data_IF_754293179308
#
_entry.id   IF_754293179308
#
_cell.length_a   1.000
_cell.length_b   1.000
_cell.length_c   1.000
_cell.angle_alpha   90.00
_cell.angle_beta   90.00
_cell.angle_gamma   90.00
#
_symmetry.space_group_name_H-M   'P 1'
#
loop_
_entity.id
_entity.type
_entity.pdbx_description
1 polymer ?
#
# COMPACT_ATOMS: atom_id res chain seq x y z
N UNK A 1 14.73 -3.09 -3.68
CA UNK A 1 14.05 -3.75 -4.70
C UNK A 1 12.81 -3.58 -4.48
N UNK A 2 12.06 -2.88 -5.07
CA UNK A 2 10.25 -2.58 -4.54
C UNK A 2 9.78 -3.57 -5.86
N UNK A 3 9.35 -4.66 -5.75
CA UNK A 3 8.25 -5.94 -6.25
C UNK A 3 6.78 -4.96 -5.71
N UNK A 4 6.21 -5.01 -7.27
CA UNK A 4 4.68 -5.12 -7.34
C UNK A 4 3.94 -6.12 -7.40
N UNK A 5 3.31 -6.69 -6.46
CA UNK A 5 2.88 -7.85 -6.21
C UNK A 5 0.67 -7.60 -6.44
N UNK A 6 0.79 -8.90 -7.31
CA UNK A 6 -0.58 -8.88 -7.77
C UNK A 6 -1.63 -8.74 -6.57
N UNK A 7 -2.95 -8.70 -6.63
CA UNK A 7 -3.53 -8.97 -5.31
C UNK A 7 -3.36 -10.61 -4.61
N UNK A 8 -3.64 -11.40 -5.47
CA UNK A 8 -3.97 -12.88 -5.82
C UNK A 8 -2.54 -13.06 -4.86
N UNK A 9 -1.47 -13.26 -5.31
CA UNK A 9 -0.31 -12.94 -4.20
C UNK A 9 -0.11 -13.00 -3.28
N UNK A 10 -1.14 -12.03 -2.27
CA UNK A 10 -0.52 -11.37 -1.31
C UNK A 10 -1.07 -12.23 -0.40
N UNK A 11 -1.70 -12.75 0.02
CA UNK A 11 -2.45 -14.24 1.08
C UNK A 11 -0.99 -15.21 0.90
N UNK A 12 -0.55 -15.60 -0.12
CA UNK A 12 0.94 -16.18 -0.12
C UNK A 12 2.21 -15.60 0.99
N UNK A 13 2.88 -14.30 0.16
CA UNK A 13 3.34 -13.79 0.49
C UNK A 13 3.48 -13.68 2.07
N UNK A 14 2.16 -13.19 2.29
CA UNK A 14 2.06 -12.87 3.80
C UNK A 14 1.92 -13.98 4.62
N UNK A 15 1.37 -15.00 4.53
CA UNK A 15 1.83 -16.36 4.96
C UNK A 15 3.05 -16.82 5.40
N UNK A 16 4.12 -16.60 4.52
CA UNK A 16 5.76 -16.97 4.21
C UNK A 16 6.18 -15.76 5.11
N UNK A 17 6.06 -14.41 5.24
CA UNK A 17 6.45 -13.14 6.28
C UNK A 17 5.92 -13.86 7.64
N UNK A 18 4.93 -13.97 7.88
CA UNK A 18 4.09 -14.44 9.19
C UNK A 18 5.21 -15.50 10.02
N UNK A 19 5.36 -16.59 8.71
CA UNK A 19 6.29 -17.69 9.17
C UNK A 19 7.41 -17.30 9.42
N UNK A 20 8.08 -16.34 8.62
CA UNK A 20 9.63 -16.00 9.19
C UNK A 20 9.21 -15.31 10.38
N UNK A 21 8.71 -14.75 11.32
CA UNK A 21 8.50 -13.66 12.27
C UNK A 21 8.18 -12.55 12.23
N UNK A 22 8.13 -11.88 10.56
CA UNK A 22 7.95 -10.55 10.55
C UNK A 22 6.90 -9.55 10.75
N UNK A 23 6.80 -9.01 10.98
CA UNK A 23 5.79 -7.82 11.47
C UNK A 23 5.95 -6.98 9.91
N UNK A 24 4.18 -7.22 9.41
CA UNK A 24 3.85 -6.80 7.98
C UNK A 24 2.56 -5.57 8.35
N UNK A 25 3.37 -4.35 8.52
CA UNK A 25 2.58 -2.78 7.70
C UNK A 25 1.52 -3.18 6.63
N UNK A 26 0.56 -3.08 6.67
CA UNK A 26 -0.39 -2.29 5.42
C UNK A 26 -0.56 -0.67 5.71
N UNK A 27 -0.24 -0.10 4.51
CA UNK A 27 -1.20 1.16 4.56
C UNK A 27 -1.73 0.98 3.13
N UNK A 28 -2.78 2.47 2.53
CA UNK A 28 -3.21 2.25 1.30
C UNK A 28 -3.08 3.76 1.37
N UNK A 29 -3.49 3.91 -0.24
CA UNK A 29 -3.40 5.63 -0.60
C UNK A 29 -3.73 5.38 -2.05
N UNK A 30 -4.25 5.89 -2.56
CA UNK A 30 -3.96 7.11 -3.81
C UNK A 30 -2.65 7.12 -4.44
N UNK A 31 -2.44 8.08 -3.82
CA UNK A 31 -0.41 8.85 -4.05
C UNK A 31 -0.66 9.66 -5.81
N UNK A 32 -1.94 9.94 -5.52
CA UNK A 32 -1.43 10.82 -6.71
C UNK A 32 -0.55 12.22 -5.97
N UNK A 33 -0.38 12.50 -7.52
CA UNK A 33 0.58 13.64 -7.34
C UNK A 33 1.80 13.39 -6.02
N UNK A 34 2.85 12.18 -5.90
CA UNK A 34 3.29 12.34 -5.04
C UNK A 34 4.19 13.41 -4.36
N UNK A 35 4.16 13.59 -2.92
CA UNK A 35 4.71 14.72 -2.24
C UNK A 35 4.94 14.44 -0.86
N UNK A 36 5.88 15.73 0.05
CA UNK A 36 6.71 15.24 0.85
C UNK A 36 5.50 14.45 1.90
N UNK A 37 4.52 14.89 2.11
CA UNK A 37 3.13 14.10 3.39
C UNK A 37 3.50 12.47 2.90
N UNK A 38 2.95 12.43 1.50
CA UNK A 38 2.94 10.70 1.53
C UNK A 38 4.57 9.77 1.49
N UNK A 39 5.60 11.09 1.49
CA UNK A 39 6.69 9.99 1.92
C UNK A 39 6.78 10.20 3.21
N UNK A 40 6.95 10.90 3.94
CA UNK A 40 6.94 11.26 5.12
C UNK A 40 5.61 10.16 6.26
N UNK A 41 4.65 10.02 5.66
CA UNK A 41 3.48 9.14 5.86
C UNK A 41 3.86 7.73 5.76
N UNK A 42 4.57 7.19 4.59
CA UNK A 42 5.50 5.49 4.07
C UNK A 42 6.93 5.72 4.95
N UNK A 43 6.94 6.33 5.28
CA UNK A 43 8.78 6.45 6.16
C UNK A 43 8.21 5.97 7.46
N UNK A 44 7.06 6.91 7.81
CA UNK A 44 6.62 6.21 9.46
C UNK A 44 5.77 5.03 9.42
N UNK A 45 5.38 4.83 8.78
CA UNK A 45 5.33 3.75 8.10
C UNK A 45 5.90 1.90 8.45
N UNK A 46 7.04 2.26 7.59
CA UNK A 46 7.97 1.56 6.86
C UNK A 46 8.54 1.20 8.63
N UNK A 47 8.64 2.07 9.63
CA UNK A 47 9.34 2.16 10.89
C UNK A 47 8.59 1.35 11.63
N UNK A 48 6.95 1.08 11.50
CA UNK A 48 5.98 0.26 12.52
C UNK A 48 6.78 -1.21 12.47
N UNK A 49 7.33 -1.69 11.13
CA UNK A 49 7.21 -3.52 11.31
C UNK A 49 8.36 -3.56 10.39
N UNK A 50 8.70 -4.80 9.85
CA UNK A 50 9.96 -5.13 9.06
C UNK A 50 9.15 -5.35 7.97
N UNK A 51 8.22 -5.47 7.07
CA UNK A 51 7.54 -5.13 6.02
C UNK A 51 6.33 -4.19 6.03
N UNK A 52 7.09 -3.27 4.80
CA UNK A 52 5.66 -2.36 4.34
C UNK A 52 5.09 -3.04 3.10
N UNK A 53 3.58 -3.36 3.03
CA UNK A 53 2.70 -3.47 2.21
C UNK A 53 1.83 -1.92 1.58
N UNK A 54 2.24 -1.67 0.26
CA UNK A 54 1.24 -0.45 0.32
C UNK A 54 0.37 -0.88 -1.10
N UNK A 55 -0.89 -0.72 -1.04
CA UNK A 55 -1.88 -1.04 -1.47
C UNK A 55 -2.48 0.35 -2.45
N UNK A 56 -2.55 0.52 -3.59
CA UNK A 56 -2.58 1.18 -4.33
C UNK A 56 -3.92 1.53 -4.77
N UNK A 57 -4.51 2.28 -4.85
CA UNK A 57 -6.21 2.17 -5.11
C UNK A 57 -6.62 2.13 -6.34
N UNK A 58 -7.51 1.59 -6.50
CA UNK A 58 -7.88 2.36 -8.77
C UNK A 58 -8.60 3.00 -8.82
N UNK A 59 -8.81 3.22 -9.91
CA UNK A 59 -9.89 4.87 -10.55
C UNK A 59 -10.91 4.51 -10.21
N UNK A 60 -11.05 3.25 -9.93
CA UNK A 60 -13.02 2.89 -9.99
C UNK A 60 -13.53 2.94 -8.30
N UNK A 61 -12.12 2.74 -7.81
CA UNK A 61 -12.40 2.69 -5.94
C UNK A 61 -12.22 4.38 -5.69
N UNK A 62 -11.55 4.78 -6.60
CA UNK A 62 -11.25 6.39 -6.56
C UNK A 62 -12.78 7.22 -6.50
N UNK A 63 -13.62 6.46 -7.66
CA UNK A 63 -14.48 7.42 -8.64
C UNK A 63 -15.57 7.08 -7.16
N UNK A 64 -16.29 5.94 -6.98
CA UNK A 64 -16.89 5.20 -6.31
C UNK A 64 -16.68 5.97 -5.01
N UNK A 65 -15.79 6.42 -4.07
CA UNK A 65 -16.01 7.30 -3.08
C UNK A 65 -15.79 8.80 -2.95
N UNK A 66 -14.86 9.67 -4.03
CA UNK A 66 -14.80 10.86 -4.43
C UNK A 66 -15.46 11.06 -5.29
N UNK A 67 -16.58 11.00 -6.63
CA UNK A 67 -16.99 10.94 -7.64
C UNK A 67 -16.77 11.02 -8.67
N UNK A 68 -17.70 11.37 -9.70
CA UNK A 68 -17.26 10.56 -11.25
C UNK A 68 -16.39 11.21 -11.67
N UNK A 69 -16.12 12.21 -11.33
CA UNK A 69 -15.07 13.18 -11.63
C UNK A 69 -13.98 13.37 -11.28
N UNK A 70 -13.30 12.46 -10.59
CA UNK A 70 -12.05 11.82 -9.98
C UNK A 70 -11.62 10.17 -10.41
N UNK A 71 -10.24 10.30 -10.72
CA UNK A 71 -9.01 10.95 -10.64
C UNK A 71 -9.21 11.64 -11.87
N UNK A 72 -8.01 12.69 -12.23
CA UNK A 72 -8.14 13.91 -13.02
C UNK A 72 -6.63 13.41 -13.68
#
# INVERSE_FOLDING_TARGET
>A
MGKVVAIECLPVLSNELRRAGKRIVLTNGHFDLLHVGHLRSLEAARRLGDVLVVAVNDDASTRRRKGPTRPF
#
